data_IF_118548766957
#
_entry.id   IF_118548766957
#
_cell.length_a   1.000
_cell.length_b   1.000
_cell.length_c   1.000
_cell.angle_alpha   90.00
_cell.angle_beta   90.00
_cell.angle_gamma   90.00
#
_symmetry.space_group_name_H-M   'P 1'
#
loop_
_entity.id
_entity.type
_entity.pdbx_description
1 polymer ?
#
# COMPACT_ATOMS: atom_id res chain seq x y z
N UNK A 1 -19.01 28.41 4.27
CA UNK A 1 -17.54 27.76 4.29
C UNK A 1 -16.83 28.23 5.51
N UNK A 2 -17.48 27.81 6.53
CA UNK A 2 -16.60 28.44 8.11
C UNK A 2 -16.51 27.00 8.61
N UNK A 3 -17.09 26.10 9.06
CA UNK A 3 -16.89 25.16 9.84
C UNK A 3 -16.11 23.68 9.62
N UNK A 4 -15.71 23.46 8.75
CA UNK A 4 -15.01 22.53 8.58
C UNK A 4 -13.22 22.11 9.19
N UNK A 5 -13.06 23.20 9.91
CA UNK A 5 -11.80 22.94 10.64
C UNK A 5 -11.39 21.70 11.56
N UNK A 6 -12.44 20.86 11.85
CA UNK A 6 -12.25 19.69 12.97
C UNK A 6 -12.60 18.70 12.35
N UNK A 7 -12.43 17.96 10.59
CA UNK A 7 -12.10 17.09 10.96
C UNK A 7 -10.74 16.48 10.44
N UNK A 8 -10.99 15.76 11.75
CA UNK A 8 -9.69 14.82 12.14
C UNK A 8 -9.62 13.79 10.86
N UNK A 9 -8.53 13.23 10.65
CA UNK A 9 -8.59 12.24 9.05
C UNK A 9 -8.93 10.73 9.91
N UNK A 10 -9.63 9.95 9.09
CA UNK A 10 -9.75 8.84 9.88
C UNK A 10 -8.87 7.80 9.34
N UNK A 11 -7.74 7.75 9.77
CA UNK A 11 -6.61 7.48 9.60
C UNK A 11 -6.77 5.81 9.85
N UNK A 12 -8.19 5.48 10.53
CA UNK A 12 -8.10 3.81 10.31
C UNK A 12 -7.23 2.64 9.83
N UNK A 13 -7.35 3.07 8.32
CA UNK A 13 -6.70 2.32 7.24
C UNK A 13 -5.88 3.45 6.39
N UNK A 14 -4.57 3.99 7.05
CA UNK A 14 -4.26 4.63 6.65
C UNK A 14 -3.20 3.79 5.46
N UNK A 15 -2.35 3.14 5.74
CA UNK A 15 -1.72 2.13 4.61
C UNK A 15 -3.02 1.86 3.31
N UNK A 16 -4.07 1.21 3.46
CA UNK A 16 -4.56 1.03 2.69
C UNK A 16 -5.71 2.31 1.45
N UNK A 17 -5.66 3.52 2.22
CA UNK A 17 -6.30 4.32 1.73
C UNK A 17 -4.87 5.01 1.02
N UNK A 18 -4.00 5.22 1.41
CA UNK A 18 -2.88 5.35 0.80
C UNK A 18 -2.62 5.11 -0.24
N UNK A 19 -2.46 3.55 -0.38
CA UNK A 19 -2.92 2.22 -1.79
C UNK A 19 -3.44 2.56 -2.63
N UNK A 20 -4.51 2.94 -2.06
CA UNK A 20 -5.94 3.43 -3.11
C UNK A 20 -5.20 4.60 -4.21
N UNK A 21 -4.90 5.52 -3.48
CA UNK A 21 -4.41 7.35 -3.57
C UNK A 21 -3.54 7.48 -5.08
N UNK A 22 -2.30 6.55 -4.47
CA UNK A 22 -1.19 6.63 -5.32
C UNK A 22 -0.76 5.77 -6.43
N UNK A 23 -2.12 4.83 -6.49
CA UNK A 23 -1.74 3.47 -6.89
C UNK A 23 -2.07 4.16 -9.01
N UNK A 24 -0.80 3.92 -9.76
CA UNK A 24 -0.76 4.33 -10.63
C UNK A 24 -2.01 4.36 -11.66
N UNK A 25 -2.67 2.95 -11.91
CA UNK A 25 -3.88 2.82 -12.72
C UNK A 25 -5.32 3.41 -11.87
N UNK A 26 -4.62 4.65 -10.93
CA UNK A 26 -6.21 5.12 -10.61
C UNK A 26 -6.63 4.00 -9.02
N UNK A 27 -7.87 4.75 -8.49
CA UNK A 27 -7.92 3.95 -7.20
C UNK A 27 -8.78 2.57 -7.10
N UNK A 28 -7.30 1.78 -7.11
CA UNK A 28 -7.35 0.41 -7.08
C UNK A 28 -6.64 -0.25 -6.00
N UNK A 29 -7.16 -1.33 -5.28
CA UNK A 29 -6.27 -2.17 -4.43
C UNK A 29 -4.76 -3.34 -5.05
N UNK A 30 -5.00 -3.09 -6.51
CA UNK A 30 -4.71 -4.15 -6.84
C UNK A 30 -2.52 -3.97 -6.42
N UNK A 31 -2.03 -2.98 -6.44
CA UNK A 31 -0.87 -2.08 -5.79
C UNK A 31 -0.43 -2.30 -4.92
N UNK A 32 -1.84 -2.21 -4.04
CA UNK A 32 -1.36 -1.96 -2.66
C UNK A 32 -3.03 -2.62 -1.60
N UNK A 33 -3.11 -4.38 -1.60
CA UNK A 33 -3.90 -5.02 -0.54
C UNK A 33 -3.19 -5.14 0.60
N UNK A 34 -3.08 -4.15 1.70
CA UNK A 34 -2.36 -4.46 2.63
C UNK A 34 -3.44 -4.26 3.82
N UNK A 35 -4.50 -4.20 3.66
CA UNK A 35 -5.44 -4.10 4.70
C UNK A 35 -5.23 -5.00 6.02
N UNK A 36 -5.10 -6.64 5.25
CA UNK A 36 -4.65 -7.77 6.48
C UNK A 36 -4.07 -7.47 7.29
N UNK A 37 -2.64 -7.53 6.64
CA UNK A 37 -1.24 -7.29 7.17
C UNK A 37 -1.34 -6.00 8.50
N UNK A 38 -2.25 -5.05 7.52
CA UNK A 38 -2.39 -3.80 8.68
C UNK A 38 -3.05 -3.94 10.02
N UNK A 39 -4.24 -4.43 9.65
CA UNK A 39 -5.58 -4.18 10.56
C UNK A 39 -5.46 -5.30 11.45
N UNK A 40 -5.04 -6.62 10.70
CA UNK A 40 -6.12 -8.01 11.51
C UNK A 40 -4.55 -8.59 12.13
N UNK A 41 -3.54 -8.86 10.95
CA UNK A 41 -1.56 -9.13 11.69
C UNK A 41 -1.21 -7.99 11.90
N UNK A 42 -1.34 -6.80 12.16
CA UNK A 42 -0.29 -5.72 12.75
C UNK A 42 0.79 -6.21 12.48
N UNK A 43 1.57 -6.45 11.16
CA UNK A 43 2.70 -6.53 10.80
C UNK A 43 3.23 -4.83 10.12
N UNK A 44 2.84 -4.02 10.32
CA UNK A 44 3.28 -2.71 10.28
C UNK A 44 2.82 -1.49 10.77
N UNK A 45 3.21 -1.67 12.50
CA UNK A 45 2.91 -1.10 13.28
C UNK A 45 3.04 0.50 13.34
N UNK A 46 4.06 0.84 12.52
CA UNK A 46 4.57 2.37 12.60
C UNK A 46 4.31 2.92 11.24
N UNK A 47 4.44 4.10 11.15
CA UNK A 47 4.08 5.30 9.71
C UNK A 47 5.14 5.23 8.94
N UNK A 48 6.46 4.62 9.36
CA UNK A 48 7.92 3.87 8.60
C UNK A 48 7.54 2.53 7.91
N UNK A 49 6.93 1.79 8.59
CA UNK A 49 7.11 0.18 8.50
C UNK A 49 5.73 0.87 7.10
N UNK A 50 4.55 1.34 7.03
CA UNK A 50 3.72 1.38 6.49
C UNK A 50 4.24 2.18 4.80
N UNK A 51 4.86 3.54 4.78
CA UNK A 51 5.68 3.78 3.86
C UNK A 51 6.78 2.94 2.95
N UNK A 52 7.09 2.06 4.08
CA UNK A 52 7.98 1.36 3.54
C UNK A 52 7.43 -0.04 2.65
N UNK A 53 6.11 -0.30 3.08
CA UNK A 53 5.49 -1.33 2.61
C UNK A 53 4.81 -1.07 1.23
N UNK A 54 4.29 0.53 1.45
CA UNK A 54 3.81 1.23 0.12
C UNK A 54 4.97 1.16 -0.87
N UNK A 55 5.92 1.32 -0.58
CA UNK A 55 7.09 1.36 -1.62
C UNK A 55 7.56 -0.40 -1.95
N UNK A 56 7.48 -1.06 -1.42
CA UNK A 56 7.42 -2.09 -1.49
C UNK A 56 6.40 -3.46 -2.32
N UNK A 57 5.78 -2.95 -1.89
CA UNK A 57 4.45 -3.68 -2.21
C UNK A 57 3.85 -3.70 -3.78
N UNK A 58 3.95 -2.33 -3.82
CA UNK A 58 3.68 -1.07 -5.01
C UNK A 58 4.35 -2.47 -6.21
N UNK A 59 5.67 -2.16 -5.45
CA UNK A 59 6.76 -2.73 -6.84
C UNK A 59 6.40 -4.22 -7.17
N UNK A 60 6.54 -4.93 -5.98
CA UNK A 60 6.50 -6.10 -5.91
C UNK A 60 5.27 -6.59 -6.59
N UNK A 61 4.48 -6.00 -6.44
CA UNK A 61 2.64 -6.56 -7.59
C UNK A 61 2.66 -6.07 -8.65
N UNK A 62 3.51 -5.08 -8.94
CA UNK A 62 3.67 -4.78 -10.64
C UNK A 62 4.82 -5.90 -11.33
N UNK A 63 5.73 -6.50 -10.59
CA UNK A 63 6.08 -7.99 -11.26
C UNK A 63 5.30 -9.33 -11.31
N UNK A 64 4.24 -9.26 -10.52
CA UNK A 64 3.09 -10.45 -11.03
C UNK A 64 2.90 -10.24 -12.93
N UNK A 65 2.33 -8.11 -12.92
CA UNK A 65 1.85 -7.53 -14.18
C UNK A 65 2.61 -8.06 -15.52
N UNK A 66 4.06 -8.14 -14.99
CA UNK A 66 4.98 -8.37 -15.66
C UNK A 66 5.81 -9.56 -17.10
N UNK A 67 4.77 -10.78 -15.92
CA UNK A 67 5.18 -12.12 -15.87
C UNK A 67 4.15 -12.70 -15.80
N UNK A 68 3.17 -12.17 -16.09
CA UNK A 68 1.66 -12.32 -16.39
C UNK A 68 1.40 -13.90 -15.25
N UNK A 69 1.61 -13.43 -13.96
CA UNK A 69 1.08 -14.40 -12.93
C UNK A 69 0.26 -13.86 -11.67
N UNK A 70 -0.71 -14.83 -11.30
CA UNK A 70 -1.48 -14.62 -9.92
C UNK A 70 -0.78 -14.66 -8.97
N UNK A 71 -1.50 -13.06 -8.38
CA UNK A 71 -0.71 -12.77 -6.96
C UNK A 71 -1.13 -13.49 -5.76
N UNK A 72 -2.70 -13.89 -5.99
CA UNK A 72 -3.32 -14.39 -4.86
C UNK A 72 -2.61 -15.78 -4.32
N UNK A 73 -2.03 -16.55 -5.15
CA UNK A 73 -1.05 -17.67 -4.47
C UNK A 73 0.29 -16.65 -3.46
N UNK A 74 0.69 -15.76 -3.60
CA UNK A 74 1.67 -15.25 -2.91
C UNK A 74 1.28 -14.65 -1.65
N UNK A 75 -0.36 -14.49 -1.20
CA UNK A 75 -0.55 -14.32 -0.03
C UNK A 75 -1.44 -14.69 0.70
N UNK A 76 -2.45 -15.24 0.00
CA UNK A 76 -3.79 -15.75 0.41
C UNK A 76 -3.62 -17.34 0.71
N UNK A 77 -2.18 -17.92 0.56
CA UNK A 77 -2.06 -19.40 0.89
C UNK A 77 -0.63 -19.13 1.83
N UNK A 78 -0.46 -18.76 2.89
CA UNK A 78 0.53 -18.27 3.42
C UNK A 78 1.43 -19.89 4.52
N UNK A 79 2.68 -19.99 3.94
CA UNK A 79 3.07 -21.63 4.98
C UNK A 79 2.77 -20.87 6.10
N UNK A 80 2.81 -22.77 7.00
CA UNK A 80 2.16 -22.56 8.22
C UNK A 80 3.00 -22.20 9.22
N UNK A 81 4.26 -22.06 9.09
CA UNK A 81 5.50 -21.36 9.71
C UNK A 81 6.16 -20.30 9.58
N UNK A 82 5.26 -19.23 8.49
CA UNK A 82 5.41 -18.06 8.53
C UNK A 82 5.58 -16.95 9.44
N UNK A 83 4.84 -16.95 10.58
CA UNK A 83 4.93 -16.33 11.27
C UNK A 83 6.54 -16.56 12.30
N UNK A 84 7.26 -17.04 12.06
CA UNK A 84 8.82 -17.24 12.33
C UNK A 84 9.67 -17.13 11.30
N UNK A 85 9.11 -16.16 10.47
CA UNK A 85 10.00 -15.92 9.76
C UNK A 85 10.36 -13.75 10.06
N UNK A 86 11.69 -13.31 9.65
CA UNK A 86 12.36 -11.98 9.82
C UNK A 86 11.25 -10.87 9.50
N UNK A 87 10.37 -11.46 8.16
CA UNK A 87 9.77 -10.69 7.69
C UNK A 87 8.10 -11.35 7.12
N UNK A 88 7.64 -11.29 8.09
CA UNK A 88 6.55 -12.70 8.08
C UNK A 88 5.38 -11.77 6.63
N UNK A 89 5.11 -10.26 6.34
CA UNK A 89 4.65 -9.13 5.79
C UNK A 89 5.24 -9.92 4.71
N UNK A 90 5.98 -10.46 4.20
CA UNK A 90 6.56 -10.55 2.52
C UNK A 90 6.66 -11.89 2.21
N UNK A 91 6.52 -12.56 3.08
CA UNK A 91 6.12 -14.09 2.71
C UNK A 91 7.67 -14.60 2.24
N UNK A 92 8.53 -14.92 2.92
CA UNK A 92 9.70 -14.96 2.74
C UNK A 92 9.67 -15.84 1.63
N UNK A 93 9.64 -17.31 2.35
CA UNK A 93 9.44 -18.51 1.63
C UNK A 93 8.97 -18.62 0.03
N UNK A 94 7.51 -17.77 -0.30
CA UNK A 94 7.01 -17.94 -1.62
C UNK A 94 7.93 -17.17 -2.25
N UNK A 95 8.51 -15.48 -2.28
CA UNK A 95 9.31 -14.85 -2.83
C UNK A 95 10.28 -15.65 -3.28
N UNK A 96 11.38 -16.46 -2.72
CA UNK A 96 11.89 -17.52 -3.31
C UNK A 96 11.58 -18.53 -3.83
N UNK A 97 10.48 -19.01 -3.96
CA UNK A 97 10.19 -19.80 -5.03
C UNK A 97 9.21 -19.00 -6.60
N UNK A 98 9.21 -17.81 -6.27
CA UNK A 98 8.97 -17.07 -7.25
C UNK A 98 10.40 -16.87 -8.22
N UNK A 99 11.45 -16.41 -7.26
CA UNK A 99 12.91 -16.06 -7.97
C UNK A 99 13.21 -17.91 -8.65
N UNK A 100 13.02 -18.66 -7.76
CA UNK A 100 13.14 -20.06 -8.17
C UNK A 100 12.76 -20.26 -9.42
N UNK A 101 11.38 -20.10 -9.89
CA UNK A 101 10.34 -20.29 -10.47
C UNK A 101 10.93 -19.82 -11.71
N UNK A 102 10.84 -18.30 -11.66
CA UNK A 102 11.56 -17.64 -12.74
C UNK A 102 12.41 -18.27 -13.68
N UNK A 103 14.20 -18.71 -12.71
CA UNK A 103 15.47 -18.49 -13.08
C UNK A 103 15.11 -20.22 -14.29
N UNK A 104 14.31 -20.90 -13.23
CA UNK A 104 14.33 -22.35 -13.70
C UNK A 104 13.43 -22.20 -15.43
N UNK A 105 12.06 -21.38 -15.37
CA UNK A 105 11.62 -21.44 -16.53
C UNK A 105 11.97 -20.53 -17.77
N UNK A 106 12.85 -19.20 -17.21
CA UNK A 106 13.55 -18.48 -18.31
C UNK A 106 15.67 -18.79 -18.24
N UNK A 107 15.95 -19.89 -17.74
CA UNK A 107 17.00 -20.39 -17.61
C UNK A 107 18.03 -19.01 -17.26
N UNK A 108 17.29 -17.84 -16.67
CA UNK A 108 18.57 -16.51 -16.53
C UNK A 108 19.00 -16.30 -14.95
N UNK A 109 19.90 -15.71 -14.95
CA UNK A 109 19.93 -15.65 -13.12
C UNK A 109 18.60 -14.59 -12.98
N UNK A 110 18.15 -14.29 -11.39
CA UNK A 110 17.60 -13.92 -10.99
C UNK A 110 17.47 -13.59 -9.97
N UNK A 111 17.33 -12.78 -9.08
CA UNK A 111 16.96 -12.50 -7.58
C UNK A 111 15.84 -11.80 -7.19
N UNK A 112 15.94 -11.69 -6.39
CA UNK A 112 14.94 -10.91 -5.19
C UNK A 112 15.10 -9.24 -5.71
N UNK A 113 16.39 -8.68 -5.57
CA UNK A 113 16.74 -7.48 -6.04
C UNK A 113 16.52 -7.45 -7.31
N UNK A 114 16.75 -8.21 -8.25
CA UNK A 114 16.33 -8.20 -9.77
C UNK A 114 14.62 -7.87 -9.90
N UNK A 115 14.15 -8.57 -9.08
CA UNK A 115 12.58 -9.05 -9.01
C UNK A 115 11.96 -7.48 -9.26
N UNK A 116 12.24 -6.69 -8.02
CA UNK A 116 12.37 -5.37 -7.19
C UNK A 116 12.76 -3.95 -8.87
N UNK A 117 13.99 -4.43 -8.87
CA UNK A 117 14.63 -3.45 -9.99
C UNK A 117 13.73 -3.61 -11.51
N UNK A 118 13.43 -4.39 -11.83
CA UNK A 118 12.97 -4.88 -13.05
C UNK A 118 11.38 -4.09 -12.94
N UNK A 119 10.43 -4.33 -11.91
CA UNK A 119 9.42 -3.71 -11.23
C UNK A 119 9.03 -2.32 -11.39
N UNK A 120 10.42 -1.37 -10.89
CA UNK A 120 10.67 -0.46 -10.58
C UNK A 120 10.87 0.42 -12.45
N UNK A 121 11.45 -0.08 -12.89
CA UNK A 121 11.62 0.38 -14.24
C UNK A 121 9.97 0.63 -14.78
N UNK A 122 9.36 -0.39 -14.21
CA UNK A 122 8.17 -0.59 -15.31
C UNK A 122 6.77 0.56 -14.82
N UNK A 123 7.30 0.40 -13.42
CA UNK A 123 6.24 1.25 -12.33
C UNK A 123 6.55 3.05 -12.64
N UNK A 124 8.15 2.99 -12.93
CA UNK A 124 8.97 4.36 -13.02
C UNK A 124 7.84 4.57 -15.07
N UNK A 125 8.26 4.39 -15.30
CA UNK A 125 7.38 4.10 -16.98
C UNK A 125 5.83 4.67 -17.22
N UNK A 126 5.14 3.88 -15.78
CA UNK A 126 3.91 4.23 -15.67
C UNK A 126 3.58 5.64 -15.25
N UNK A 127 4.03 5.68 -14.24
CA UNK A 127 4.47 7.37 -13.99
C UNK A 127 4.90 8.43 -14.70
N UNK A 128 5.96 8.16 -15.51
CA UNK A 128 6.02 9.23 -16.75
C UNK A 128 4.59 9.35 -17.40
N UNK A 129 4.20 8.00 -18.08
CA UNK A 129 3.39 8.20 -18.90
C UNK A 129 2.23 8.98 -18.39
N UNK A 130 1.62 8.57 -16.95
CA UNK A 130 0.61 9.90 -16.24
C UNK A 130 0.75 10.78 -16.49
N UNK A 131 2.37 11.07 -15.79
CA UNK A 131 2.88 12.88 -16.04
C UNK A 131 2.83 13.09 -17.51
N UNK A 132 2.67 12.48 -18.29
CA UNK A 132 2.42 12.61 -19.96
C UNK A 132 1.25 13.02 -20.67
N UNK A 133 0.25 12.42 -20.17
CA UNK A 133 -0.91 12.41 -19.64
C UNK A 133 -1.59 13.48 -18.80
N UNK A 134 -1.00 14.31 -18.33
CA UNK A 134 -1.61 15.30 -17.63
C UNK A 134 -2.23 15.14 -16.00
N UNK A 135 -1.60 13.93 -15.79
CA UNK A 135 -1.95 13.34 -14.32
C UNK A 135 -0.87 13.12 -13.34
N UNK A 136 -0.48 12.26 -12.55
CA UNK A 136 0.29 11.23 -11.72
C UNK A 136 1.41 12.63 -11.09
N UNK A 137 0.83 13.98 -11.11
CA UNK A 137 1.39 14.95 -9.57
C UNK A 137 0.64 14.67 -8.51
N UNK A 138 1.10 14.94 -7.24
CA UNK A 138 0.13 14.72 -6.02
C UNK A 138 -0.72 15.78 -5.72
N UNK A 139 -1.65 16.57 -6.84
CA UNK A 139 -2.60 16.99 -6.67
C UNK A 139 -3.81 15.89 -6.66
N UNK A 140 -3.36 15.16 -7.58
CA UNK A 140 -4.02 13.50 -8.17
C UNK A 140 -4.41 12.45 -7.07
N UNK A 141 -3.12 12.58 -5.81
CA UNK A 141 -2.93 11.23 -5.24
C UNK A 141 -4.14 11.67 -3.84
N UNK A 142 -4.89 12.72 -4.08
CA UNK A 142 -5.77 13.13 -3.10
C UNK A 142 -6.85 11.99 -2.74
N UNK A 143 -7.27 11.80 -1.92
CA UNK A 143 -8.87 10.72 -0.99
C UNK A 143 -10.15 11.87 -1.52
N UNK A 144 -10.59 11.25 -1.74
CA UNK A 144 -11.93 12.10 -1.91
C UNK A 144 -12.38 12.29 -0.38
N UNK A 145 -13.11 13.22 0.04
CA UNK A 145 -13.19 14.32 1.30
C UNK A 145 -13.90 13.16 2.24
N UNK A 146 -15.09 12.07 1.98
CA UNK A 146 -15.58 11.10 1.99
C UNK A 146 -15.27 9.61 2.81
N UNK A 147 -13.58 9.70 2.27
CA UNK A 147 -12.69 8.48 3.14
C UNK A 147 -11.53 9.22 3.94
N UNK A 148 -11.57 10.24 4.09
CA UNK A 148 -10.95 11.35 5.22
C UNK A 148 -11.54 11.60 6.39
N UNK A 149 -12.71 11.25 6.73
CA UNK A 149 -13.49 11.16 8.10
C UNK A 149 -14.94 10.87 8.03
N UNK A 150 -15.80 11.15 9.01
CA UNK A 150 -17.07 11.08 9.09
C UNK A 150 -18.04 12.18 8.47
N UNK A 151 -18.73 11.78 7.67
CA UNK A 151 -19.41 12.86 6.83
C UNK A 151 -20.53 13.87 7.57
N UNK A 152 -21.27 12.86 8.71
CA UNK A 152 -22.23 13.76 9.58
C UNK A 152 -21.71 13.63 10.94
N UNK A 153 -22.37 14.55 11.91
CA UNK A 153 -22.24 14.44 12.97
C UNK A 153 -22.71 12.82 13.57
N UNK A 154 -23.69 12.94 13.57
CA UNK A 154 -24.23 11.35 13.63
C UNK A 154 -23.20 10.22 13.56
N UNK A 155 -22.60 10.29 12.76
CA UNK A 155 -21.27 9.14 12.09
C UNK A 155 -20.09 9.26 13.66
N UNK A 156 -19.63 10.64 13.26
CA UNK A 156 -18.65 10.91 14.42
C UNK A 156 -19.07 10.81 15.75
N UNK A 157 -20.17 11.28 16.53
CA UNK A 157 -20.72 10.79 17.44
C UNK A 157 -20.64 9.58 17.90
N UNK A 158 -21.26 8.63 16.80
CA UNK A 158 -21.51 6.85 16.95
C UNK A 158 -20.39 6.72 17.16
N UNK A 159 -19.28 6.98 16.50
CA UNK A 159 -17.67 6.42 16.55
C UNK A 159 -16.73 7.11 17.19
N UNK A 160 -17.17 8.07 18.49
CA UNK A 160 -16.15 9.50 18.54
C UNK A 160 -15.15 8.77 19.33
N UNK A 161 -15.26 7.74 20.25
CA UNK A 161 -13.65 7.40 20.99
C UNK A 161 -12.75 6.28 19.91
N UNK A 162 -13.19 5.88 18.95
CA UNK A 162 -12.14 5.35 17.91
C UNK A 162 -12.03 6.98 16.89
N UNK A 163 -12.32 7.89 16.55
CA UNK A 163 -11.86 8.84 15.76
C UNK A 163 -10.69 9.71 17.01
N UNK A 164 -11.21 9.99 18.11
CA UNK A 164 -10.35 10.80 19.28
C UNK A 164 -9.63 9.60 19.83
N UNK A 165 -8.93 8.30 19.63
CA UNK A 165 -7.85 7.49 19.67
C UNK A 165 -6.97 7.95 18.43
N UNK A 166 -7.61 7.91 17.37
CA UNK A 166 -6.47 8.02 15.61
C UNK A 166 -6.44 9.61 16.05
N UNK A 167 -6.65 10.35 16.62
CA UNK A 167 -6.02 12.25 16.30
C UNK A 167 -4.85 12.66 17.29
N UNK A 168 -4.45 11.35 18.43
CA UNK A 168 -4.02 11.54 19.18
C UNK A 168 -2.49 10.74 19.26
N UNK A 169 -2.06 10.44 17.94
CA UNK A 169 -0.98 10.12 17.03
C UNK A 169 -0.76 11.44 16.92
N UNK A 170 0.80 11.72 16.56
CA UNK A 170 1.11 13.02 15.77
C UNK A 170 1.22 12.75 14.52
N UNK A 171 0.81 13.27 13.61
CA UNK A 171 0.79 13.67 12.37
C UNK A 171 1.80 14.64 12.15
N UNK A 172 3.12 14.15 11.29
CA UNK A 172 3.59 15.05 10.98
C UNK A 172 3.29 15.89 10.29
N UNK A 173 2.11 16.70 9.33
CA UNK A 173 1.68 17.42 9.21
C UNK A 173 1.51 18.92 9.42
N UNK A 174 2.69 19.56 9.72
CA UNK A 174 2.42 21.28 9.85
C UNK A 174 2.40 21.29 8.57
N UNK A 175 1.51 21.79 8.22
CA UNK A 175 0.80 22.16 7.01
C UNK A 175 1.82 23.86 7.40
N UNK A 176 2.76 23.95 6.90
CA UNK A 176 3.08 25.26 6.82
C UNK A 176 2.21 25.67 5.32
N UNK A 177 1.66 27.19 6.04
CA UNK A 177 0.92 27.37 5.16
C UNK A 177 2.15 28.61 3.87
#
# INVERSE_FOLDING_TARGET
>A
MRQYKRAGIDYYQALQQAGYETANKGTQHDENWLIFMDMIWNQMPTFEDKAEALHYFSLFRTWFSIVGLCKLPWNDIMPADNHLTDEPAKVPEHVDNYVTLYTVVTGKDFSKEEMQRRSERVYNLQIFFCLKMGKGLRVYDYPPYRSVGPETIEECESRKERYDKQLKVPTLFSVRQ
#
